data_IF_153289966358
#
_entry.id   IF_153289966358
#
_cell.length_a   1.000
_cell.length_b   1.000
_cell.length_c   1.000
_cell.angle_alpha   90.00
_cell.angle_beta   90.00
_cell.angle_gamma   90.00
#
_symmetry.space_group_name_H-M   'P 1'
#
loop_
_entity.id
_entity.type
_entity.pdbx_description
1 polymer ?
#
# COMPACT_ATOMS: atom_id res chain seq x y z
N UNK A 1 -26.31 1.76 13.69
CA UNK A 1 -26.81 2.36 12.34
C UNK A 1 -26.26 3.18 11.90
N UNK A 2 -26.51 4.47 12.98
CA UNK A 2 -25.54 5.52 12.17
C UNK A 2 -24.03 6.02 11.58
N UNK A 3 -23.30 5.62 13.03
CA UNK A 3 -21.80 5.06 12.46
C UNK A 3 -21.93 4.43 11.40
N UNK A 4 -22.32 3.63 10.77
CA UNK A 4 -22.08 2.50 9.33
C UNK A 4 -22.60 3.20 8.46
N UNK A 5 -23.82 4.06 8.51
CA UNK A 5 -24.13 4.97 7.55
C UNK A 5 -23.06 5.95 7.53
N UNK A 6 -22.85 6.79 7.95
CA UNK A 6 -21.44 7.20 7.84
C UNK A 6 -20.17 6.95 7.39
N UNK A 7 -19.80 5.38 7.99
CA UNK A 7 -18.18 4.89 7.64
C UNK A 7 -18.66 4.70 6.48
N UNK A 8 -19.59 4.41 6.14
CA UNK A 8 -19.78 4.02 4.22
C UNK A 8 -20.13 5.28 3.39
N UNK A 9 -20.55 6.44 4.00
CA UNK A 9 -20.37 7.56 3.17
C UNK A 9 -19.17 8.29 3.15
N UNK A 10 -17.88 7.91 4.09
CA UNK A 10 -16.92 8.32 4.35
C UNK A 10 -16.23 7.49 2.96
N UNK A 11 -16.46 6.00 2.95
CA UNK A 11 -15.53 5.19 2.59
C UNK A 11 -15.86 5.83 0.90
N UNK A 12 -17.08 5.87 0.27
CA UNK A 12 -18.00 6.20 -0.64
C UNK A 12 -17.22 7.25 -1.65
N UNK A 13 -16.89 8.71 -0.39
CA UNK A 13 -16.25 9.64 -1.01
C UNK A 13 -14.71 9.21 -1.27
N UNK A 14 -14.12 8.50 -0.38
CA UNK A 14 -12.83 8.38 -0.89
C UNK A 14 -12.50 7.34 -1.88
N UNK A 15 -13.11 6.61 -1.86
CA UNK A 15 -13.32 5.79 -3.36
C UNK A 15 -13.82 6.10 -4.64
N UNK A 16 -14.16 8.04 -4.77
CA UNK A 16 -14.59 8.36 -5.98
C UNK A 16 -13.15 9.45 -5.88
N UNK A 17 -12.85 10.18 -4.97
CA UNK A 17 -12.00 10.79 -5.19
C UNK A 17 -10.30 10.38 -4.89
N UNK A 18 -10.33 9.21 -4.55
CA UNK A 18 -8.79 8.89 -4.35
C UNK A 18 -8.48 7.34 -4.97
N UNK A 19 -7.89 7.39 -6.15
CA UNK A 19 -8.19 6.45 -7.15
C UNK A 19 -7.52 5.39 -6.95
N UNK A 20 -6.69 5.34 -6.23
CA UNK A 20 -5.47 4.05 -5.67
C UNK A 20 -5.73 3.84 -3.95
N UNK A 21 -6.66 4.32 -3.48
CA UNK A 21 -6.93 4.16 -1.75
C UNK A 21 -7.00 2.45 -1.45
N UNK A 22 -6.24 2.12 -0.65
CA UNK A 22 -5.99 0.94 -0.51
C UNK A 22 -6.07 0.62 0.70
N UNK A 23 -6.34 0.75 1.86
CA UNK A 23 -6.95 1.03 3.20
C UNK A 23 -7.70 1.57 3.89
N UNK A 24 -7.91 1.57 5.33
CA UNK A 24 -8.79 2.16 6.05
C UNK A 24 -8.20 2.37 7.43
N UNK A 25 -8.12 3.61 7.93
CA UNK A 25 -7.50 3.92 9.41
C UNK A 25 -8.64 4.82 10.03
N UNK A 26 -8.41 4.60 11.29
CA UNK A 26 -9.24 5.95 12.20
C UNK A 26 -8.26 6.69 12.78
N UNK A 27 -8.94 7.93 12.78
CA UNK A 27 -8.35 9.30 13.55
C UNK A 27 -8.99 8.97 14.59
N UNK A 28 -7.67 8.85 16.14
CA UNK A 28 -7.83 8.81 17.66
C UNK A 28 -8.53 7.15 17.90
N UNK A 29 -8.48 6.57 16.91
CA UNK A 29 -8.78 5.18 17.05
C UNK A 29 -10.69 5.00 17.01
N UNK A 30 -10.98 5.92 16.16
CA UNK A 30 -12.36 6.19 15.94
C UNK A 30 -12.65 4.54 15.49
N UNK A 31 -11.77 3.79 14.56
CA UNK A 31 -12.38 2.73 14.03
C UNK A 31 -12.27 1.02 14.91
N UNK A 32 -12.14 1.71 16.13
CA UNK A 32 -12.06 0.80 17.19
C UNK A 32 -12.32 1.19 18.73
N UNK A 33 -13.21 2.14 18.59
CA UNK A 33 -13.74 2.73 20.18
C UNK A 33 -14.69 1.67 20.72
N UNK A 34 -15.53 0.99 20.38
CA UNK A 34 -16.14 -0.70 20.87
C UNK A 34 -16.25 -1.50 19.98
N UNK A 35 -16.57 -3.12 20.52
CA UNK A 35 -16.18 -4.09 19.96
C UNK A 35 -16.98 -4.20 19.03
N UNK A 36 -18.47 -3.27 18.57
CA UNK A 36 -19.19 -3.35 17.15
C UNK A 36 -18.95 -2.94 16.43
N UNK A 37 -18.32 -1.10 17.11
CA UNK A 37 -17.70 -0.79 15.58
C UNK A 37 -16.59 -1.92 14.92
N UNK A 38 -15.45 -2.29 15.87
CA UNK A 38 -14.64 -3.36 15.23
C UNK A 38 -15.19 -4.33 14.17
N UNK A 39 -16.75 -4.90 14.54
CA UNK A 39 -17.09 -5.77 13.75
C UNK A 39 -17.75 -5.32 12.57
N UNK A 40 -18.22 -3.97 12.43
CA UNK A 40 -18.72 -3.36 11.97
C UNK A 40 -17.55 -3.28 10.43
N UNK A 41 -16.77 -2.44 11.16
CA UNK A 41 -15.20 -2.18 10.24
C UNK A 41 -14.46 -3.21 9.41
N UNK A 42 -14.91 -4.46 9.87
CA UNK A 42 -13.67 -5.75 9.60
C UNK A 42 -15.28 -6.13 8.21
N UNK A 43 -16.70 -6.07 8.38
CA UNK A 43 -17.54 -6.07 7.85
C UNK A 43 -17.09 -5.01 6.65
N UNK A 44 -17.24 -3.99 6.87
CA UNK A 44 -17.13 -3.02 5.73
C UNK A 44 -15.71 -3.06 4.93
N UNK A 45 -14.55 -3.90 5.63
CA UNK A 45 -13.22 -4.03 5.06
C UNK A 45 -13.61 -5.18 3.96
N UNK A 46 -14.37 -6.53 4.53
CA UNK A 46 -14.50 -7.19 3.17
C UNK A 46 -15.32 -6.51 2.05
N UNK A 47 -16.86 -6.15 2.06
CA UNK A 47 -16.99 -5.66 1.56
C UNK A 47 -16.83 -4.57 0.28
N UNK A 48 -15.65 -3.81 0.67
CA UNK A 48 -15.38 -3.05 -0.35
C UNK A 48 -13.75 -3.12 -0.62
N UNK A 49 -13.29 -4.56 -0.09
CA UNK A 49 -12.10 -5.01 -0.60
C UNK A 49 -11.02 -3.87 -0.25
N UNK A 50 -11.12 -3.11 1.14
CA UNK A 50 -10.32 -2.26 1.81
C UNK A 50 -9.73 -2.91 3.26
N UNK A 51 -8.75 -3.07 3.38
CA UNK A 51 -8.16 -3.90 4.46
C UNK A 51 -8.24 -2.69 5.44
N UNK A 52 -8.63 -2.80 6.74
CA UNK A 52 -8.21 -2.06 7.84
C UNK A 52 -6.96 -2.31 8.52
N UNK A 53 -6.01 -0.94 9.14
CA UNK A 53 -4.98 -1.48 9.39
C UNK A 53 -4.28 -0.97 10.94
N UNK A 54 -5.21 -0.30 11.19
CA UNK A 54 -4.59 0.91 12.59
C UNK A 54 -5.38 -0.12 14.10
N UNK A 55 -5.11 -1.25 13.79
CA UNK A 55 -5.48 -2.57 15.19
C UNK A 55 -4.32 -3.28 15.38
N UNK A 56 -4.66 -3.50 16.75
CA UNK A 56 -3.77 -4.91 16.92
C UNK A 56 -4.04 -6.24 16.48
N UNK A 57 -5.39 -6.67 16.14
CA UNK A 57 -5.83 -7.79 15.29
C UNK A 57 -5.26 -7.33 14.10
N UNK A 58 -5.37 -6.16 13.32
CA UNK A 58 -3.76 -5.79 12.03
C UNK A 58 -3.05 -6.64 11.84
N UNK A 59 -2.22 -6.53 12.89
CA UNK A 59 -0.52 -6.39 13.47
C UNK A 59 -0.45 -8.09 13.25
N UNK A 60 -1.59 -9.00 13.63
CA UNK A 60 -1.45 -10.12 13.68
C UNK A 60 -1.66 -10.96 12.18
N UNK A 61 -3.10 -10.32 11.70
CA UNK A 61 -3.33 -10.73 10.47
C UNK A 61 -2.47 -10.27 9.38
N UNK A 62 -1.79 -9.27 9.23
CA UNK A 62 -0.76 -9.07 8.43
C UNK A 62 0.32 -8.65 8.70
N UNK A 63 0.88 -9.25 9.64
CA UNK A 63 2.52 -9.78 10.30
C UNK A 63 3.40 -8.30 10.21
N UNK A 64 2.86 -7.32 11.11
CA UNK A 64 3.72 -5.94 10.83
C UNK A 64 3.82 -5.14 12.86
N UNK A 65 4.85 -4.97 13.07
CA UNK A 65 4.76 -4.25 14.14
C UNK A 65 4.81 -2.73 14.26
N UNK A 66 4.61 -2.04 15.38
CA UNK A 66 4.63 -1.19 15.17
C UNK A 66 6.17 -0.51 15.85
N UNK A 67 7.09 0.63 15.16
CA UNK A 67 7.81 1.15 15.13
C UNK A 67 7.83 2.54 15.89
N UNK A 68 8.45 2.74 16.87
CA UNK A 68 8.56 4.12 17.19
C UNK A 68 10.21 4.69 17.40
N UNK A 69 10.35 6.58 17.21
CA UNK A 69 11.29 6.94 18.09
C UNK A 69 11.94 6.47 18.87
N UNK A 70 13.46 5.91 18.69
CA UNK A 70 14.35 5.67 19.58
C UNK A 70 15.61 6.43 20.63
N UNK A 71 14.84 7.33 21.33
CA UNK A 71 15.37 8.30 21.92
C UNK A 71 15.18 9.57 22.03
N UNK A 72 15.51 10.71 22.08
CA UNK A 72 14.60 12.31 22.23
C UNK A 72 13.98 12.40 20.87
N UNK A 73 13.23 13.82 20.91
CA UNK A 73 12.23 13.61 19.92
C UNK A 73 11.36 14.93 19.07
N UNK A 74 12.21 15.85 20.43
CA UNK A 74 11.65 17.30 20.86
C UNK A 74 11.86 18.41 19.49
N UNK A 75 13.47 18.12 19.56
CA UNK A 75 13.87 19.14 18.39
C UNK A 75 14.34 18.29 17.49
N UNK A 76 14.21 18.87 15.91
CA UNK A 76 14.34 18.41 14.57
C UNK A 76 15.35 17.16 14.72
N UNK A 77 16.71 17.98 15.09
CA UNK A 77 17.79 17.35 15.38
C UNK A 77 17.90 15.57 16.08
N UNK A 78 16.83 16.20 17.09
CA UNK A 78 16.73 14.64 18.37
C UNK A 78 15.59 13.77 17.31
N UNK A 79 14.93 14.21 16.71
CA UNK A 79 13.68 13.49 16.21
C UNK A 79 13.91 12.63 14.89
N UNK A 80 15.13 13.23 14.36
CA UNK A 80 16.21 12.53 13.16
C UNK A 80 16.93 11.60 13.77
N UNK A 81 17.50 12.04 14.83
CA UNK A 81 18.70 10.88 15.30
C UNK A 81 18.06 9.72 15.93
N UNK A 82 16.74 10.24 16.58
CA UNK A 82 16.13 9.04 16.82
C UNK A 82 15.50 8.03 16.13
N UNK A 83 15.07 8.84 15.01
CA UNK A 83 14.25 7.97 14.14
C UNK A 83 15.44 7.05 13.29
N UNK A 84 16.60 7.63 12.90
CA UNK A 84 17.81 6.56 12.37
C UNK A 84 18.09 5.65 13.51
N UNK A 85 18.09 5.61 14.60
CA UNK A 85 18.50 4.73 15.97
C UNK A 85 17.04 3.63 15.76
N UNK A 86 15.90 4.34 15.52
CA UNK A 86 14.79 3.38 15.00
C UNK A 86 15.35 1.80 14.05
N UNK A 87 15.55 2.91 12.98
CA UNK A 87 15.93 2.03 12.03
C UNK A 87 16.97 1.09 12.18
N UNK A 88 18.07 1.67 12.73
CA UNK A 88 19.17 0.72 12.87
C UNK A 88 18.50 -0.74 13.98
N UNK A 89 17.58 -0.51 14.53
CA UNK A 89 16.96 -1.34 15.50
C UNK A 89 16.61 -2.12 14.47
N UNK A 90 15.61 -1.87 13.90
CA UNK A 90 14.83 -3.04 13.16
C UNK A 90 15.29 -4.62 12.76
N UNK A 91 14.69 -5.49 12.79
CA UNK A 91 15.38 -7.05 12.41
C UNK A 91 14.78 -7.54 11.17
N UNK A 92 15.83 -8.46 10.09
CA UNK A 92 15.55 -8.10 9.64
C UNK A 92 14.53 -9.37 9.43
N UNK A 93 13.80 -9.57 7.54
CA UNK A 93 12.79 -10.32 7.36
C UNK A 93 11.27 -9.85 8.53
N UNK A 94 11.26 -9.15 8.95
CA UNK A 94 10.07 -8.15 9.79
C UNK A 94 9.38 -6.90 9.14
N UNK A 95 8.01 -6.63 9.11
CA UNK A 95 7.28 -5.68 8.82
C UNK A 95 6.82 -4.52 9.90
N UNK A 96 7.64 -3.34 9.64
CA UNK A 96 7.37 -2.44 10.98
C UNK A 96 6.32 -1.58 10.34
N UNK A 97 5.26 -0.98 10.73
CA UNK A 97 4.83 0.49 10.45
C UNK A 97 5.01 1.56 11.66
N UNK A 98 5.72 2.53 11.28
CA UNK A 98 5.98 3.72 11.42
C UNK A 98 4.97 4.92 10.95
N UNK A 99 3.78 5.42 11.89
CA UNK A 99 3.12 6.34 11.59
C UNK A 99 3.22 7.93 12.68
N UNK A 100 3.82 9.02 11.80
CA UNK A 100 3.42 10.27 12.51
C UNK A 100 3.22 11.18 10.99
N UNK A 101 3.27 12.87 11.65
CA UNK A 101 2.34 13.59 10.92
C UNK A 101 3.12 14.19 10.35
N UNK A 102 3.61 14.90 9.00
CA UNK A 102 4.41 15.43 7.96
C UNK A 102 3.30 16.58 7.98
N UNK A 103 3.96 17.87 8.34
CA UNK A 103 3.19 18.77 7.53
C UNK A 103 3.92 20.18 7.62
N UNK A 104 4.17 21.29 6.49
CA UNK A 104 4.33 22.41 6.41
C UNK A 104 3.99 23.37 7.68
N UNK A 105 5.10 23.56 8.22
CA UNK A 105 5.05 24.99 9.28
C UNK A 105 4.47 26.61 8.60
N UNK A 106 2.99 26.26 8.28
CA UNK A 106 2.62 27.50 7.75
C UNK A 106 0.98 28.22 8.44
N UNK A 107 0.93 28.77 8.00
CA UNK A 107 -0.15 29.62 8.60
C UNK A 107 -1.97 28.68 9.01
N UNK A 108 -1.95 27.94 8.21
CA UNK A 108 -3.04 26.96 8.42
C UNK A 108 -2.81 25.94 9.93
N UNK A 109 -1.52 25.53 9.92
CA UNK A 109 -1.06 24.05 10.82
C UNK A 109 -0.81 25.06 12.02
N UNK A 110 -0.17 26.40 11.83
CA UNK A 110 -0.18 27.36 12.88
C UNK A 110 -1.97 27.51 13.88
N UNK A 111 -2.78 26.89 13.30
CA UNK A 111 -4.10 27.51 13.80
C UNK A 111 -4.26 25.97 14.19
N UNK A 112 -3.70 25.15 14.20
CA UNK A 112 -3.88 22.99 14.94
C UNK A 112 -3.11 22.97 16.19
N UNK A 113 -3.95 23.03 17.07
CA UNK A 113 -3.01 22.60 18.94
C UNK A 113 -4.30 22.08 19.71
N UNK A 114 -3.89 21.67 20.65
CA UNK A 114 -4.19 21.41 21.66
C UNK A 114 -3.34 21.86 23.13
N UNK A 115 -4.13 22.10 24.40
CA UNK A 115 -3.60 21.82 25.37
C UNK A 115 -2.73 21.04 25.50
N UNK A 116 -1.27 21.03 25.96
CA UNK A 116 -0.75 20.02 25.87
C UNK A 116 0.33 18.98 24.42
N UNK A 117 0.08 20.33 23.69
CA UNK A 117 0.45 20.14 22.29
C UNK A 117 0.28 21.18 21.36
N UNK A 118 0.80 22.02 21.61
CA UNK A 118 0.68 23.74 21.28
C UNK A 118 1.52 24.17 20.22
N UNK A 119 2.84 23.72 19.98
CA UNK A 119 3.59 23.85 18.99
C UNK A 119 3.33 22.69 17.75
N UNK A 120 2.35 22.20 17.08
CA UNK A 120 2.00 21.25 16.41
C UNK A 120 2.82 21.78 15.16
N UNK A 121 2.32 22.79 14.42
CA UNK A 121 2.81 22.97 12.93
C UNK A 121 4.56 22.49 13.05
N UNK A 122 5.68 23.21 13.93
CA UNK A 122 6.96 23.19 14.01
C UNK A 122 7.14 21.53 14.49
N UNK A 123 6.80 20.75 15.24
CA UNK A 123 6.89 19.52 15.45
C UNK A 123 6.54 18.64 14.02
N UNK A 124 5.30 18.77 13.16
CA UNK A 124 5.02 18.40 12.40
C UNK A 124 6.15 18.58 10.70
N UNK A 125 6.36 20.30 10.76
CA UNK A 125 7.67 20.37 9.91
C UNK A 125 8.72 19.50 10.16
N UNK A 126 8.82 19.28 11.40
CA UNK A 126 10.28 18.37 11.91
C UNK A 126 10.26 16.71 11.06
N UNK A 127 8.88 16.19 11.21
CA UNK A 127 8.35 15.44 10.69
C UNK A 127 8.59 14.99 9.00
N UNK A 128 8.33 16.27 8.06
CA UNK A 128 8.46 16.59 7.14
C UNK A 128 9.81 16.77 6.66
N UNK A 129 10.59 17.20 7.66
CA UNK A 129 12.35 17.07 6.80
C UNK A 129 12.83 16.10 7.56
N UNK A 130 12.52 15.24 8.30
CA UNK A 130 12.86 13.92 8.61
C UNK A 130 12.78 13.31 7.82
N UNK A 131 11.62 12.60 6.85
CA UNK A 131 11.34 12.46 6.02
C UNK A 131 11.82 12.36 4.41
N UNK A 132 12.27 13.34 4.33
CA UNK A 132 12.85 14.33 2.99
C UNK A 132 14.47 14.40 3.54
N UNK A 133 14.67 14.20 4.97
CA UNK A 133 16.46 14.02 4.65
C UNK A 133 17.37 13.32 3.94
N UNK A 134 18.23 13.42 3.53
CA UNK A 134 19.25 12.70 2.56
C UNK A 134 19.79 11.87 3.46
N UNK A 135 19.97 11.95 4.96
CA UNK A 135 20.63 11.27 5.94
C UNK A 135 19.75 9.66 6.13
N UNK A 136 18.47 10.13 6.54
CA UNK A 136 17.33 9.06 6.48
C UNK A 136 17.74 8.16 5.53
N UNK A 137 17.80 8.91 4.31
CA UNK A 137 17.49 7.95 2.83
C UNK A 137 18.88 7.26 2.86
N UNK A 138 19.77 7.59 3.43
CA UNK A 138 21.20 7.04 3.32
C UNK A 138 21.34 5.96 4.11
N UNK A 139 20.36 5.76 5.30
CA UNK A 139 20.54 4.55 6.56
C UNK A 139 19.43 3.84 5.63
N UNK A 140 18.84 3.99 5.25
CA UNK A 140 17.50 3.10 4.87
C UNK A 140 18.27 2.60 3.50
N UNK A 141 18.94 2.60 2.75
CA UNK A 141 19.31 2.36 2.15
C UNK A 141 20.73 1.13 2.23
N UNK A 142 21.72 1.85 3.07
CA UNK A 142 22.47 1.19 3.89
C UNK A 142 22.42 0.39 4.72
N UNK A 143 20.89 -0.56 5.28
CA UNK A 143 20.17 -0.99 6.15
C UNK A 143 19.84 -2.34 5.14
N UNK A 144 19.73 -1.67 3.43
CA UNK A 144 18.37 -2.49 2.68
C UNK A 144 17.38 -2.53 3.59
N UNK A 145 16.46 -1.48 4.08
CA UNK A 145 15.31 -1.37 4.56
C UNK A 145 14.16 -1.40 3.25
N UNK A 146 13.12 -1.95 2.81
CA UNK A 146 12.48 -1.87 1.65
C UNK A 146 10.99 -0.88 2.35
N UNK A 147 11.21 0.10 1.59
CA UNK A 147 9.66 0.61 1.61
C UNK A 147 8.57 0.06 1.20
N UNK A 148 7.53 -0.66 1.62
CA UNK A 148 6.65 -1.51 1.01
C UNK A 148 5.18 -0.59 1.20
N UNK A 149 4.02 -0.31 0.20
CA UNK A 149 2.95 0.42 0.68
C UNK A 149 2.13 -0.90 1.24
N UNK A 150 0.70 -0.65 1.65
CA UNK A 150 -0.32 -1.05 2.73
C UNK A 150 -1.29 -2.22 1.38
N UNK A 151 -1.07 -2.15 0.14
CA UNK A 151 -1.58 -3.30 -0.89
C UNK A 151 -0.12 -4.22 -0.63
N UNK A 152 1.60 -3.51 -0.64
CA UNK A 152 2.05 -4.82 -0.88
C UNK A 152 1.69 -5.82 0.71
N UNK A 153 1.89 -4.97 1.32
CA UNK A 153 1.68 -5.84 3.07
C UNK A 153 0.13 -6.57 3.00
N UNK A 154 -0.68 -6.21 2.51
CA UNK A 154 -2.13 -6.77 2.48
C UNK A 154 -2.94 -7.61 1.95
N UNK A 155 -2.23 -7.43 0.38
CA UNK A 155 -3.40 -7.59 -0.85
C UNK A 155 -1.80 -8.54 -1.95
N UNK A 156 -0.46 -8.39 -1.39
CA UNK A 156 0.37 -8.96 -1.88
C UNK A 156 -0.04 -10.44 -2.33
N UNK A 157 0.77 -11.29 -3.19
CA UNK A 157 0.54 -12.63 -3.20
C UNK A 157 1.62 -12.84 -2.38
N UNK A 158 1.39 -14.16 -1.87
CA UNK A 158 2.06 -14.55 -0.50
C UNK A 158 3.73 -15.04 -1.67
N UNK A 159 5.37 -15.11 -1.21
CA UNK A 159 6.18 -15.81 -1.73
C UNK A 159 6.47 -16.65 -1.54
N UNK A 160 7.16 -17.87 -2.38
CA UNK A 160 7.34 -18.96 -2.19
C UNK A 160 8.68 -19.36 -2.65
N UNK A 161 9.81 -20.41 -1.89
CA UNK A 161 10.92 -21.04 -2.65
C UNK A 161 10.41 -21.58 -4.36
N UNK A 162 11.18 -21.12 -5.60
CA UNK A 162 11.35 -22.06 -6.42
C UNK A 162 11.94 -23.29 -6.15
N UNK A 163 11.64 -23.98 -6.99
CA UNK A 163 12.86 -25.80 -7.29
C UNK A 163 13.87 -25.17 -7.60
N UNK A 164 14.59 -25.45 -7.75
CA UNK A 164 16.29 -25.46 -8.41
C UNK A 164 15.96 -25.52 -9.92
N UNK A 165 15.39 -26.50 -10.58
CA UNK A 165 15.49 -26.41 -11.31
C UNK A 165 14.59 -25.45 -12.36
N UNK A 166 13.38 -24.75 -11.81
CA UNK A 166 12.68 -23.55 -12.20
C UNK A 166 13.50 -22.58 -12.12
N UNK A 167 14.54 -22.07 -10.84
CA UNK A 167 15.29 -21.04 -10.71
C UNK A 167 16.23 -20.46 -11.67
N UNK A 168 17.39 -22.22 -11.74
CA UNK A 168 18.33 -22.03 -12.92
C UNK A 168 17.57 -21.62 -14.42
N UNK A 169 16.13 -22.08 -14.24
CA UNK A 169 15.19 -21.97 -16.06
C UNK A 169 15.44 -20.11 -15.85
N UNK A 170 14.75 -20.04 -14.99
CA UNK A 170 14.64 -18.41 -15.26
C UNK A 170 15.40 -17.61 -15.46
N UNK A 171 16.69 -18.08 -14.87
CA UNK A 171 18.28 -17.13 -14.26
C UNK A 171 18.72 -16.81 -16.14
N UNK A 172 18.68 -17.81 -16.55
CA UNK A 172 18.97 -18.23 -17.62
C UNK A 172 17.92 -17.66 -18.60
N UNK A 173 16.46 -17.24 -18.73
CA UNK A 173 15.71 -16.81 -19.37
C UNK A 173 16.10 -15.07 -19.24
N UNK A 174 16.55 -14.61 -17.97
CA UNK A 174 16.64 -13.38 -18.05
C UNK A 174 17.95 -12.97 -18.37
N UNK A 175 18.81 -14.04 -18.14
CA UNK A 175 20.36 -13.62 -18.99
C UNK A 175 19.97 -13.50 -20.53
N UNK A 176 19.36 -14.20 -21.30
CA UNK A 176 18.94 -14.34 -22.60
C UNK A 176 18.02 -12.93 -22.97
N UNK A 177 17.18 -12.50 -22.20
CA UNK A 177 16.49 -11.26 -22.21
C UNK A 177 17.42 -9.80 -22.63
N UNK A 178 18.56 -10.33 -21.19
CA UNK A 178 19.65 -9.05 -21.17
C UNK A 178 20.47 -8.95 -22.52
N UNK A 179 21.00 -10.43 -22.95
CA UNK A 179 21.94 -10.43 -23.86
C UNK A 179 21.39 -10.06 -25.49
N UNK A 180 19.58 -10.30 -25.33
CA UNK A 180 18.96 -9.79 -26.76
C UNK A 180 18.76 -8.18 -26.77
N UNK A 181 19.23 -7.64 -25.72
CA UNK A 181 18.29 -6.32 -25.59
C UNK A 181 17.01 -6.03 -25.27
N UNK A 182 16.22 -7.36 -25.34
CA UNK A 182 14.77 -6.82 -25.00
C UNK A 182 14.30 -6.21 -23.90
N UNK A 183 13.65 -5.15 -24.80
CA UNK A 183 12.98 -4.18 -23.54
C UNK A 183 11.74 -4.94 -22.54
N UNK A 184 12.11 -5.79 -21.50
CA UNK A 184 11.01 -6.42 -20.80
C UNK A 184 11.00 -6.18 -19.59
N UNK A 185 9.33 -5.11 -19.55
CA UNK A 185 10.00 -4.56 -17.64
C UNK A 185 9.51 -5.42 -16.96
N UNK A 186 8.64 -6.78 -17.11
CA UNK A 186 8.85 -7.45 -15.72
C UNK A 186 8.20 -8.96 -16.06
N UNK A 187 8.72 -9.98 -15.02
CA UNK A 187 7.93 -11.36 -15.01
C UNK A 187 7.75 -11.70 -13.67
N UNK A 188 6.66 -12.11 -13.38
CA UNK A 188 5.99 -13.04 -12.31
C UNK A 188 5.55 -14.49 -13.10
N UNK A 189 5.97 -15.40 -12.35
CA UNK A 189 5.57 -16.82 -12.45
C UNK A 189 4.82 -17.02 -11.44
N UNK A 190 3.62 -17.49 -11.44
CA UNK A 190 2.89 -17.58 -10.02
C UNK A 190 2.05 -19.65 -10.12
N UNK A 191 2.41 -19.93 -8.87
CA UNK A 191 2.56 -21.40 -8.67
C UNK A 191 1.21 -21.60 -7.02
N UNK A 192 0.33 -22.35 -7.58
CA UNK A 192 -0.55 -22.64 -6.27
C UNK A 192 -1.14 -21.19 -5.58
N UNK A 193 -1.22 -20.11 -6.84
CA UNK A 193 -1.36 -18.51 -5.73
C UNK A 193 -0.93 -18.08 -5.14
N UNK A 194 1.04 -18.54 -5.57
CA UNK A 194 2.41 -18.28 -4.74
C UNK A 194 2.82 -17.42 -5.80
N UNK A 195 3.25 -16.40 -5.68
CA UNK A 195 4.58 -15.93 -6.67
C UNK A 195 6.19 -16.97 -6.30
N UNK A 196 6.58 -17.27 -6.82
CA UNK A 196 8.00 -18.49 -6.94
C UNK A 196 8.96 -17.94 -7.69
N UNK A 197 8.52 -16.77 -8.73
CA UNK A 197 9.85 -16.31 -9.42
C UNK A 197 9.38 -15.16 -9.80
N UNK A 198 10.10 -13.59 -9.48
CA UNK A 198 9.80 -12.53 -10.36
C UNK A 198 11.20 -11.39 -10.66
N UNK A 199 10.60 -10.65 -11.39
CA UNK A 199 11.88 -10.03 -11.82
C UNK A 199 11.16 -8.88 -12.66
N UNK A 200 11.97 -7.66 -12.52
CA UNK A 200 11.23 -6.36 -12.55
C UNK A 200 12.44 -5.30 -13.26
N UNK A 201 12.70 -5.58 -14.37
CA UNK A 201 13.98 -4.28 -14.70
C UNK A 201 13.98 -2.57 -15.63
N UNK A 202 14.61 -2.68 -16.29
CA UNK A 202 14.68 -1.26 -17.18
C UNK A 202 13.68 0.08 -16.23
N UNK A 203 13.14 0.51 -17.27
CA UNK A 203 11.89 1.67 -16.17
C UNK A 203 10.69 0.77 -15.50
N UNK A 204 10.52 -0.22 -15.30
CA UNK A 204 9.59 -1.29 -14.97
C UNK A 204 10.12 -1.36 -13.56
N UNK A 205 9.37 -0.69 -12.61
CA UNK A 205 9.06 -1.17 -11.22
C UNK A 205 7.78 -1.64 -10.64
N UNK A 206 8.19 -2.60 -9.79
CA UNK A 206 6.63 -3.25 -9.18
C UNK A 206 5.55 -2.42 -8.67
N UNK A 207 5.93 -0.92 -8.61
CA UNK A 207 4.90 0.28 -8.11
C UNK A 207 4.90 0.96 -9.46
N UNK A 208 5.39 1.06 -10.10
CA UNK A 208 5.09 1.98 -11.36
C UNK A 208 3.74 1.67 -12.51
N UNK A 209 2.68 2.26 -12.88
CA UNK A 209 1.77 1.68 -13.97
C UNK A 209 2.71 1.92 -15.18
N UNK A 210 2.17 0.05 -15.60
CA UNK A 210 2.88 -0.37 -16.83
C UNK A 210 1.80 -0.08 -18.18
N UNK A 211 2.48 0.23 -19.11
CA UNK A 211 1.64 0.02 -20.27
C UNK A 211 1.44 -1.12 -20.98
N UNK A 212 0.11 -1.74 -20.89
CA UNK A 212 0.25 -2.99 -21.59
C UNK A 212 -0.81 -3.87 -22.43
N UNK A 213 -1.05 -2.42 -23.03
CA UNK A 213 -1.67 -2.38 -24.33
C UNK A 213 -2.57 -3.16 -24.88
N UNK A 214 -2.67 -4.74 -25.84
CA UNK A 214 -3.51 -5.35 -26.03
C UNK A 214 -4.14 -6.33 -24.75
N UNK A 215 -3.10 -6.44 -23.62
CA UNK A 215 -4.28 -6.90 -22.05
C UNK A 215 -5.51 -6.31 -22.02
N UNK A 216 -5.69 -4.96 -21.87
CA UNK A 216 -6.66 -4.41 -22.28
C UNK A 216 -8.43 -5.01 -22.73
N UNK A 217 -7.80 -5.66 -23.69
CA UNK A 217 -9.28 -7.03 -24.64
C UNK A 217 -9.94 -7.84 -23.37
N UNK A 218 -9.01 -8.54 -22.98
CA UNK A 218 -9.13 -9.56 -22.12
C UNK A 218 -9.95 -8.69 -20.69
N UNK A 219 -9.89 -7.28 -20.13
CA UNK A 219 -10.45 -7.08 -19.53
C UNK A 219 -11.49 -6.42 -19.94
N UNK A 220 -11.86 -6.38 -20.86
CA UNK A 220 -13.10 -5.70 -21.74
C UNK A 220 -13.93 -7.09 -21.92
N UNK A 221 -13.12 -8.11 -22.05
CA UNK A 221 -14.10 -9.41 -22.46
C UNK A 221 -14.52 -9.60 -21.03
N UNK A 222 -13.43 -9.62 -19.78
CA UNK A 222 -14.53 -10.06 -18.62
C UNK A 222 -15.37 -9.29 -18.54
N UNK A 223 -15.32 -8.02 -18.69
CA UNK A 223 -16.62 -6.57 -18.35
C UNK A 223 -17.91 -6.96 -19.21
N UNK A 224 -17.45 -7.61 -20.36
CA UNK A 224 -19.01 -7.92 -20.75
C UNK A 224 -19.24 -9.43 -20.49
N UNK A 225 -18.06 -10.13 -20.07
CA UNK A 225 -19.07 -11.51 -19.36
C UNK A 225 -20.06 -11.08 -18.18
N UNK A 226 -19.29 -10.19 -17.39
CA UNK A 226 -20.34 -9.42 -16.18
C UNK A 226 -21.72 -8.80 -16.75
N UNK A 227 -21.69 -8.51 -17.83
CA UNK A 227 -22.98 -7.59 -18.04
C UNK A 227 -23.68 -8.96 -18.51
N UNK A 228 -23.06 -9.64 -19.17
CA UNK A 228 -24.26 -11.20 -19.90
C UNK A 228 -24.86 -11.82 -18.27
N UNK A 229 -24.01 -12.40 -17.12
CA UNK A 229 -23.67 -12.35 -15.98
C UNK A 229 -25.61 -12.03 -15.58
N UNK A 230 -25.29 -10.36 -15.67
CA UNK A 230 -26.22 -9.44 -15.07
C UNK A 230 -27.53 -9.15 -15.79
N UNK A 231 -27.27 -9.82 -16.56
CA UNK A 231 -28.98 -9.88 -18.05
C UNK A 231 -28.84 -8.55 -18.75
N UNK A 232 -27.69 -7.76 -18.43
CA UNK A 232 -27.62 -6.38 -19.13
C UNK A 232 -27.34 -6.59 -21.10
N UNK A 233 -26.78 -7.92 -21.37
CA UNK A 233 -26.73 -7.85 -22.83
C UNK A 233 -26.72 -9.09 -23.25
N UNK A 234 -26.70 -9.55 -24.18
CA UNK A 234 -26.31 -11.47 -24.38
C UNK A 234 -25.44 -11.01 -25.53
N UNK A 235 -24.46 -12.24 -25.57
CA UNK A 235 -23.26 -11.83 -26.93
C UNK A 235 -24.00 -11.97 -28.55
N UNK A 236 -25.49 -12.49 -28.65
CA UNK A 236 -26.18 -12.83 -29.43
C UNK A 236 -27.14 -11.20 -30.40
N UNK A 237 -26.90 -10.25 -29.48
CA UNK A 237 -27.51 -8.81 -29.27
C UNK A 237 -27.11 -8.63 -31.00
N UNK A 238 -28.38 -7.78 -31.88
CA UNK A 238 -27.29 -7.11 -32.54
C UNK A 238 -26.88 -5.70 -32.29
N UNK A 239 -25.66 -5.06 -32.58
CA UNK A 239 -25.14 -3.53 -32.03
C UNK A 239 -26.30 -2.97 -32.27
N UNK A 240 -26.90 -2.80 -33.45
CA UNK A 240 -28.63 -1.70 -33.59
C UNK A 240 -29.48 -1.66 -32.50
N UNK A 241 -29.21 -2.38 -31.75
CA UNK A 241 -30.31 -3.02 -30.71
C UNK A 241 -30.31 -1.80 -29.58
N UNK A 242 -28.97 -1.26 -29.11
CA UNK A 242 -28.47 -1.07 -28.13
C UNK A 242 -27.90 0.53 -28.74
N UNK A 243 -27.46 0.94 -30.02
CA UNK A 243 -27.02 2.15 -30.88
C UNK A 243 -27.92 2.26 -32.13
N UNK A 244 -29.16 3.17 -32.11
CA UNK A 244 -30.29 3.23 -33.01
C UNK A 244 -29.84 4.77 -33.79
#
# INVERSE_FOLDING_TARGET
>A
AEVEREARAQIKIALKNIPHLSHISGHMGSTAFAPEVVELMERLSREYNLPVVDRKKAMDLYGFSYAGYAGPKKTPEEKERSFINMLKGLEPGRNYMFIDHPALDNEEMQTVGHVGYEDVAKDRQGVTDLFTSDRVKQVIKERNIELISYNDLTKGLPRYEASKALDKAFDKYIDAVVKAKQDLHSIMILKGGKVVKECWMGEGEMNKPHKLFSVSKTFTATAIGFAVDEGKLNVTDKVISFFP
#
